data_IF_324347991543
#
_entry.id   IF_324347991543
#
_cell.length_a   1.000
_cell.length_b   1.000
_cell.length_c   1.000
_cell.angle_alpha   90.00
_cell.angle_beta   90.00
_cell.angle_gamma   90.00
#
_symmetry.space_group_name_H-M   'P 1'
#
loop_
_entity.id
_entity.type
_entity.pdbx_description
1 polymer ?
#
# COMPACT_ATOMS: atom_id res chain seq x y z
N UNK A 1 -1.07 10.80 0.92
CA UNK A 1 -0.81 10.46 -0.57
C UNK A 1 -1.05 11.73 -1.21
N UNK A 2 -0.05 11.38 -2.37
CA UNK A 2 0.03 12.61 -2.93
C UNK A 2 -0.80 12.80 -4.36
N UNK A 3 -1.13 12.04 -4.84
CA UNK A 3 -2.02 11.82 -6.33
C UNK A 3 -3.39 11.19 -6.32
N UNK A 4 -3.78 10.16 -5.09
CA UNK A 4 -4.40 9.45 -4.94
C UNK A 4 -5.13 9.47 -3.64
N UNK A 5 -5.59 11.55 -3.52
CA UNK A 5 -6.17 11.77 -2.20
C UNK A 5 -7.19 11.50 -1.63
N UNK A 6 -7.71 11.23 -0.64
CA UNK A 6 -8.88 10.85 0.13
C UNK A 6 -9.69 11.89 -0.69
N UNK A 7 -9.67 13.33 -0.49
CA UNK A 7 -11.20 14.14 -1.57
C UNK A 7 -10.86 13.54 -2.35
N UNK A 8 -10.30 13.18 -3.31
CA UNK A 8 -10.36 12.91 -4.83
C UNK A 8 -11.04 11.59 -4.89
N UNK A 9 -10.32 10.78 -3.85
CA UNK A 9 -11.72 9.68 -3.91
C UNK A 9 -12.83 9.74 -3.54
N UNK A 10 -13.52 10.27 -2.02
CA UNK A 10 -14.13 10.67 -2.12
C UNK A 10 -15.14 11.75 -3.30
N UNK A 11 -14.99 12.28 -3.86
CA UNK A 11 -15.27 13.16 -5.15
C UNK A 11 -15.39 12.28 -6.47
N UNK A 12 -15.16 11.11 -6.36
CA UNK A 12 -15.07 9.89 -7.64
C UNK A 12 -16.54 9.29 -7.11
N UNK A 13 -16.55 9.70 -5.79
CA UNK A 13 -18.05 8.98 -5.27
C UNK A 13 -19.46 9.40 -4.75
N UNK A 14 -18.88 10.54 -5.32
CA UNK A 14 -20.09 12.15 -4.99
C UNK A 14 -20.94 12.01 -5.48
N UNK A 15 -22.61 11.70 -4.77
CA UNK A 15 -23.76 11.67 -5.59
C UNK A 15 -24.33 12.73 -7.14
N UNK A 16 -23.27 13.61 -6.79
CA UNK A 16 -23.21 14.89 -7.99
C UNK A 16 -22.40 14.55 -9.53
N UNK A 17 -23.12 14.07 -10.37
CA UNK A 17 -22.73 13.87 -11.24
C UNK A 17 -21.28 14.87 -11.69
N UNK A 18 -21.56 16.05 -11.66
CA UNK A 18 -20.52 17.09 -12.28
C UNK A 18 -19.27 16.63 -11.91
N UNK A 19 -19.45 16.29 -10.07
CA UNK A 19 -18.20 16.56 -8.89
C UNK A 19 -17.75 14.92 -9.48
N UNK A 20 -18.55 14.54 -10.33
CA UNK A 20 -17.63 12.85 -10.48
C UNK A 20 -17.00 13.25 -11.65
N UNK A 21 -17.35 13.45 -12.32
CA UNK A 21 -16.87 13.51 -14.06
C UNK A 21 -15.65 14.63 -13.96
N UNK A 22 -15.45 15.30 -13.11
CA UNK A 22 -14.60 16.57 -12.66
C UNK A 22 -13.55 15.66 -11.65
N UNK A 23 -13.79 15.11 -10.65
CA UNK A 23 -12.93 13.89 -10.04
C UNK A 23 -12.14 12.90 -11.23
N UNK A 24 -13.14 12.51 -11.74
CA UNK A 24 -12.36 11.19 -13.24
C UNK A 24 -11.15 12.07 -13.71
N UNK A 25 -11.42 13.14 -14.21
CA UNK A 25 -10.80 13.74 -15.42
C UNK A 25 -9.21 14.19 -14.31
N UNK A 26 -9.88 14.62 -12.63
CA UNK A 26 -8.15 14.73 -11.98
C UNK A 26 -6.99 13.52 -12.00
N UNK A 27 -8.10 12.56 -11.42
CA UNK A 27 -7.97 10.84 -11.17
C UNK A 27 -6.47 10.57 -12.54
N UNK A 28 -7.47 10.87 -13.27
CA UNK A 28 -7.00 10.04 -14.67
C UNK A 28 -5.48 10.99 -15.13
N UNK A 29 -5.51 12.47 -14.74
CA UNK A 29 -4.29 12.92 -14.94
C UNK A 29 -3.20 12.59 -13.69
N UNK A 30 -3.67 13.15 -12.81
CA UNK A 30 -2.89 12.31 -11.77
C UNK A 30 -2.22 10.60 -11.84
N UNK A 31 -3.08 9.71 -11.91
CA UNK A 31 -2.69 8.51 -12.55
C UNK A 31 -1.46 8.21 -13.42
N UNK A 32 -1.57 9.78 -14.65
CA UNK A 32 -0.21 9.91 -15.71
C UNK A 32 0.53 10.30 -14.84
N UNK A 33 0.31 11.30 -14.19
CA UNK A 33 1.88 11.63 -13.30
C UNK A 33 2.48 10.87 -12.20
N UNK A 34 1.22 10.39 -11.86
CA UNK A 34 1.98 8.79 -10.76
C UNK A 34 2.64 7.79 -11.41
N UNK A 35 2.03 7.28 -12.46
CA UNK A 35 3.01 6.34 -13.53
C UNK A 35 4.40 6.62 -13.81
N UNK A 36 4.54 8.29 -14.63
CA UNK A 36 5.59 8.31 -14.99
C UNK A 36 7.08 8.78 -13.70
N UNK A 37 6.08 9.12 -12.85
CA UNK A 37 6.91 9.25 -11.60
C UNK A 37 7.51 7.26 -11.10
N UNK A 38 6.50 6.64 -10.78
CA UNK A 38 6.81 5.42 -10.71
C UNK A 38 7.70 4.37 -11.37
N UNK A 39 8.06 4.63 -12.92
CA UNK A 39 9.00 4.47 -14.07
C UNK A 39 10.00 4.35 -13.02
N UNK A 40 10.46 5.60 -12.61
CA UNK A 40 11.85 6.24 -12.41
C UNK A 40 12.47 5.40 -10.59
N UNK A 41 11.42 5.00 -10.16
CA UNK A 41 11.40 4.24 -8.54
C UNK A 41 10.93 2.25 -9.14
N UNK A 42 10.24 2.05 -9.84
CA UNK A 42 10.12 0.64 -9.62
C UNK A 42 11.27 -0.19 -9.93
N UNK A 43 12.93 0.56 -10.65
CA UNK A 43 14.22 -0.12 -10.83
C UNK A 43 14.51 -0.70 -9.23
N UNK A 44 13.73 0.54 -7.90
CA UNK A 44 14.57 -0.03 -6.73
C UNK A 44 13.65 -1.19 -6.18
N UNK A 45 12.17 -1.51 -6.94
CA UNK A 45 11.84 -2.57 -5.98
C UNK A 45 11.96 -4.20 -7.04
N UNK A 46 11.46 -5.00 -6.26
CA UNK A 46 11.84 -6.15 -6.83
C UNK A 46 10.97 -6.33 -8.50
N UNK A 47 11.65 -7.05 -9.70
CA UNK A 47 10.49 -7.16 -11.08
C UNK A 47 9.42 -8.14 -10.75
N UNK A 48 9.78 -8.99 -9.89
CA UNK A 48 8.23 -10.16 -9.49
C UNK A 48 7.52 -9.23 -9.24
N UNK A 49 7.44 -8.45 -8.23
CA UNK A 49 6.67 -7.68 -7.39
C UNK A 49 6.30 -5.96 -8.50
N UNK A 50 6.87 -5.52 -8.94
CA UNK A 50 6.38 -4.71 -10.34
C UNK A 50 5.18 -5.52 -11.19
N UNK A 51 5.46 -6.49 -11.68
CA UNK A 51 5.05 -7.58 -12.45
C UNK A 51 3.84 -7.80 -11.88
N UNK A 52 3.64 -8.01 -10.52
CA UNK A 52 2.03 -8.48 -9.91
C UNK A 52 1.56 -7.24 -9.59
N UNK A 53 1.84 -6.47 -9.25
CA UNK A 53 1.36 -4.93 -8.33
C UNK A 53 0.71 -4.17 -9.58
N UNK A 54 1.79 -4.36 -10.68
CA UNK A 54 0.98 -3.41 -12.41
C UNK A 54 -0.22 -5.20 -12.52
N UNK A 55 0.00 -6.08 -13.17
CA UNK A 55 -0.74 -7.27 -13.36
C UNK A 55 -2.66 -7.05 -12.65
N UNK A 56 -2.25 -6.53 -11.05
CA UNK A 56 -3.19 -6.79 -10.28
C UNK A 56 -3.66 -5.60 -9.65
N UNK A 57 -3.66 -4.28 -10.52
CA UNK A 57 -4.74 -3.19 -10.74
C UNK A 57 -4.08 -3.17 -8.74
N UNK A 58 -2.33 -2.59 -8.64
CA UNK A 58 -2.15 -2.31 -7.65
C UNK A 58 -2.38 -2.36 -6.43
N UNK A 59 -2.74 -4.18 -6.34
CA UNK A 59 -3.61 -4.61 -5.13
C UNK A 59 -5.08 -4.16 -4.85
N UNK A 60 -5.99 -3.54 -5.66
CA UNK A 60 -6.65 -2.84 -5.42
C UNK A 60 -7.70 -4.00 -4.94
N UNK A 61 -8.68 -3.10 -3.69
CA UNK A 61 -9.16 -4.52 -2.99
C UNK A 61 -8.90 -5.69 -2.28
N UNK A 62 -7.41 -5.36 -2.26
CA UNK A 62 -6.95 -6.93 -1.44
C UNK A 62 -7.15 -6.61 -0.04
N UNK A 63 -7.71 -7.87 0.73
CA UNK A 63 -7.72 -7.62 2.27
C UNK A 63 -6.41 -7.85 3.28
N UNK A 64 -6.57 -6.73 4.05
CA UNK A 64 -5.02 -6.99 4.89
C UNK A 64 -5.11 -8.25 5.82
N UNK A 65 -4.69 -9.62 5.76
CA UNK A 65 -4.92 -10.67 6.80
C UNK A 65 -3.81 -10.54 7.82
N UNK A 66 -2.93 -10.13 7.73
CA UNK A 66 -1.80 -9.60 8.75
C UNK A 66 -1.40 -8.44 8.60
N UNK A 67 -0.97 -7.28 9.74
CA UNK A 67 0.45 -6.56 9.50
C UNK A 67 1.22 -6.81 10.72
N UNK A 68 2.17 -7.53 10.72
CA UNK A 68 3.41 -7.85 11.49
C UNK A 68 4.55 -7.09 11.73
N UNK A 69 4.80 -6.01 13.12
CA UNK A 69 6.24 -5.65 12.94
C UNK A 69 7.27 -6.62 13.81
N UNK A 70 8.60 -6.85 13.27
CA UNK A 70 9.40 -7.46 13.96
C UNK A 70 10.36 -6.48 14.09
N UNK A 71 11.23 -6.83 15.33
CA UNK A 71 12.66 -6.34 15.75
C UNK A 71 13.75 -6.92 15.39
N UNK A 72 15.08 -7.09 14.89
CA UNK A 72 15.99 -7.73 15.27
C UNK A 72 17.20 -7.31 15.79
N UNK A 73 17.82 -7.71 17.24
CA UNK A 73 18.78 -7.03 16.78
C UNK A 73 20.49 -7.98 16.65
N UNK A 74 20.99 -7.02 16.78
CA UNK A 74 22.56 -8.12 15.87
C UNK A 74 23.05 -8.21 17.38
N UNK A 75 23.97 -9.02 17.66
CA UNK A 75 24.16 -9.67 18.89
C UNK A 75 25.87 -8.67 19.06
N UNK A 76 26.51 -8.67 17.63
CA UNK A 76 27.54 -8.43 17.42
C UNK A 76 27.58 -7.01 17.39
N UNK A 77 27.03 -6.25 16.41
CA UNK A 77 26.92 -4.48 16.36
C UNK A 77 25.76 -3.92 17.65
N UNK A 78 25.64 -4.76 18.23
CA UNK A 78 24.11 -4.46 18.82
C UNK A 78 22.79 -3.41 18.62
N UNK A 79 23.19 -3.42 16.86
CA UNK A 79 21.94 -2.45 16.08
C UNK A 79 20.88 -3.19 16.37
N UNK A 80 19.86 -2.88 16.66
CA UNK A 80 18.11 -2.91 15.87
C UNK A 80 17.52 -2.70 14.77
N UNK A 81 17.19 -3.20 14.21
CA UNK A 81 17.02 -3.32 12.64
C UNK A 81 15.28 -4.01 12.98
N UNK A 82 14.24 -2.47 11.89
CA UNK A 82 12.73 -3.07 12.08
C UNK A 82 12.65 -2.98 10.76
N UNK A 83 11.13 -4.08 10.65
CA UNK A 83 10.86 -4.50 9.60
C UNK A 83 9.02 -4.74 9.61
N UNK A 84 8.45 -4.48 8.59
CA UNK A 84 7.20 -4.51 8.56
C UNK A 84 6.77 -6.01 7.75
N UNK A 85 5.88 -7.18 7.81
CA UNK A 85 5.41 -8.03 6.89
C UNK A 85 3.90 -7.57 7.06
N UNK A 86 3.46 -7.61 5.59
CA UNK A 86 2.16 -7.23 5.15
C UNK A 86 1.60 -8.84 4.50
N UNK A 87 0.43 -8.89 4.78
CA UNK A 87 0.06 -10.11 4.44
C UNK A 87 -1.05 -10.03 3.70
N UNK A 88 -1.21 -10.02 2.47
CA UNK A 88 -2.89 -9.27 1.21
C UNK A 88 -3.66 -10.89 1.15
N UNK A 89 -5.34 -10.54 0.38
CA UNK A 89 -5.45 -11.65 -0.23
C UNK A 89 -6.76 -11.09 -1.20
N UNK A 90 -6.51 -11.71 -2.40
CA UNK A 90 -8.07 -11.32 -2.67
C UNK A 90 -8.93 -12.38 -2.44
N UNK A 91 -8.52 -13.55 -1.78
CA UNK A 91 -9.39 -15.03 -1.63
C UNK A 91 -8.75 -15.96 -2.37
N UNK A 92 -8.25 -15.57 -3.16
CA UNK A 92 -7.55 -17.05 -4.41
C UNK A 92 -5.43 -16.98 -3.82
N UNK A 93 -5.04 -15.85 -4.14
CA UNK A 93 -4.23 -15.58 -3.43
C UNK A 93 -3.31 -15.18 -2.26
N UNK A 94 -2.67 -15.15 -2.05
CA UNK A 94 -1.77 -14.68 -0.55
C UNK A 94 -0.39 -13.94 -1.01
N UNK A 95 -0.45 -12.84 -1.19
CA UNK A 95 0.40 -11.47 -1.42
C UNK A 95 1.39 -11.17 -0.09
N UNK A 96 2.25 -11.68 -0.19
CA UNK A 96 3.14 -11.11 1.03
C UNK A 96 4.23 -9.71 0.80
N UNK A 97 4.40 -8.57 1.30
CA UNK A 97 5.37 -8.26 1.23
C UNK A 97 6.26 -8.14 2.99
N UNK A 98 7.18 -7.67 2.65
CA UNK A 98 8.21 -7.40 3.19
C UNK A 98 9.11 -6.08 3.52
N UNK A 99 8.68 -5.26 4.28
CA UNK A 99 9.85 -4.10 3.94
C UNK A 99 10.68 -4.24 5.23
N UNK A 100 11.89 -4.03 4.95
CA UNK A 100 13.56 -4.26 5.23
C UNK A 100 13.87 -3.25 5.90
N UNK A 101 14.07 -2.99 7.02
CA UNK A 101 15.21 -1.33 7.52
C UNK A 101 13.98 -0.49 7.42
N UNK A 102 13.02 -0.59 8.25
CA UNK A 102 12.17 0.20 8.70
C UNK A 102 12.90 1.77 8.95
N UNK A 103 12.73 2.88 8.47
CA UNK A 103 12.98 4.27 8.84
C UNK A 103 11.70 4.98 9.52
N UNK A 104 10.24 4.66 9.10
CA UNK A 104 9.70 5.26 9.55
C UNK A 104 8.11 4.93 9.38
N UNK A 105 7.20 4.61 10.21
CA UNK A 105 5.60 4.38 10.24
C UNK A 105 4.56 5.64 10.71
N UNK A 106 3.66 5.48 9.74
CA UNK A 106 2.68 6.12 10.39
C UNK A 106 1.32 5.38 9.89
N UNK A 107 0.25 5.63 11.09
CA UNK A 107 -1.12 5.11 10.73
C UNK A 107 -1.94 5.94 11.10
N UNK A 108 -2.70 6.50 10.41
CA UNK A 108 -3.79 7.48 10.86
C UNK A 108 -5.41 6.51 10.59
N UNK A 109 -6.06 6.02 12.02
CA UNK A 109 -7.14 5.79 12.11
C UNK A 109 -7.88 6.96 12.39
N UNK A 110 -8.53 7.39 11.07
CA UNK A 110 -9.30 8.73 11.34
C UNK A 110 -11.10 8.18 12.18
N UNK A 111 -11.41 7.30 11.42
CA UNK A 111 -12.93 6.55 12.40
C UNK A 111 -12.80 5.21 11.92
N UNK A 112 -12.79 4.24 12.96
CA UNK A 112 -14.08 2.94 13.16
C UNK A 112 -15.36 3.03 12.63
N UNK A 113 -15.78 3.76 11.21
CA UNK A 113 -17.09 3.84 11.09
C UNK A 113 -17.84 2.23 11.22
N UNK A 114 -18.97 2.53 12.44
CA UNK A 114 -20.16 1.82 12.18
C UNK A 114 -19.79 0.29 12.88
N UNK A 115 -19.09 0.31 14.00
CA UNK A 115 -19.05 -0.72 15.43
C UNK A 115 -18.34 -2.31 14.88
N UNK A 116 -18.26 -2.42 13.52
CA UNK A 116 -17.69 -3.54 13.10
C UNK A 116 -15.86 -3.49 12.61
N UNK A 117 -15.24 -4.15 13.13
CA UNK A 117 -14.18 -4.12 13.01
C UNK A 117 -14.40 -4.25 11.24
N UNK A 118 -14.02 -2.75 10.51
CA UNK A 118 -14.17 -2.81 9.52
C UNK A 118 -13.03 -3.75 8.43
N UNK A 119 -12.92 -4.79 7.36
CA UNK A 119 -12.37 -5.19 6.63
C UNK A 119 -11.33 -4.17 6.45
N UNK A 120 -10.25 -3.60 6.68
CA UNK A 120 -8.53 -3.47 6.47
C UNK A 120 -8.53 -3.68 4.79
N UNK A 121 -8.98 -3.11 3.54
CA UNK A 121 -8.43 -3.57 2.65
C UNK A 121 -7.24 -2.41 1.67
N UNK A 122 -7.04 -2.64 1.28
CA UNK A 122 -5.68 -2.02 0.65
C UNK A 122 -6.69 -1.43 -0.40
N UNK A 123 -6.86 -0.37 -0.70
CA UNK A 123 -7.22 0.98 -1.69
C UNK A 123 -6.61 0.99 -2.67
N UNK A 124 -6.04 2.25 -2.57
CA UNK A 124 -4.84 2.35 -3.15
C UNK A 124 -3.34 3.04 -2.93
N UNK A 125 -2.53 2.46 -3.35
CA UNK A 125 -0.72 2.36 -2.94
C UNK A 125 0.35 3.55 -3.81
N UNK A 126 0.68 4.44 -3.20
CA UNK A 126 1.80 4.97 -4.00
C UNK A 126 3.20 4.90 -3.11
N UNK A 127 4.12 4.36 -4.12
CA UNK A 127 5.54 4.70 -3.71
C UNK A 127 6.01 5.54 -4.14
N UNK A 128 6.89 5.91 -3.51
CA UNK A 128 7.81 7.00 -3.28
C UNK A 128 9.56 6.75 -2.93
N UNK A 129 9.79 7.74 -2.91
CA UNK A 129 11.38 8.26 -2.41
C UNK A 129 11.28 9.50 -0.97
N UNK A 130 11.50 8.81 -0.02
CA UNK A 130 11.43 10.20 0.69
C UNK A 130 12.86 11.19 0.54
N UNK A 131 13.31 12.37 1.15
CA UNK A 131 13.86 13.40 1.40
C UNK A 131 15.18 12.76 1.88
N UNK A 132 15.14 11.52 2.46
CA UNK A 132 16.41 10.74 2.83
C UNK A 132 17.04 9.48 1.73
N UNK A 133 15.97 9.42 1.10
CA UNK A 133 16.14 8.51 -0.18
C UNK A 133 15.56 6.88 0.21
N UNK A 134 14.60 6.98 1.12
CA UNK A 134 14.40 5.94 1.71
C UNK A 134 12.74 5.63 0.58
N UNK A 135 12.85 4.29 0.23
CA UNK A 135 11.28 4.12 -0.21
C UNK A 135 10.40 4.68 0.56
N UNK A 136 9.38 4.88 -0.12
CA UNK A 136 8.33 5.03 0.86
C UNK A 136 7.22 4.39 0.14
N UNK A 137 5.85 3.47 1.21
CA UNK A 137 5.03 3.16 0.53
C UNK A 137 3.59 3.94 1.33
N UNK A 138 2.74 4.38 0.71
CA UNK A 138 1.43 4.99 1.24
C UNK A 138 0.44 4.41 0.78
N UNK A 139 -0.27 4.00 1.57
CA UNK A 139 -1.97 2.98 1.19
C UNK A 139 -2.55 3.86 2.16
N UNK A 140 -3.78 4.14 0.87
CA UNK A 140 -5.29 4.63 1.24
C UNK A 140 -5.93 3.22 1.78
N UNK A 141 -6.38 2.82 2.86
CA UNK A 141 -6.92 1.47 2.96
C UNK A 141 -8.90 1.55 2.83
N UNK A 142 -9.14 2.93 3.42
CA UNK A 142 -10.47 3.90 2.53
C UNK A 142 -10.59 5.37 2.76
N UNK A 143 -12.13 5.56 2.95
CA UNK A 143 -11.74 6.92 2.61
C UNK A 143 -11.05 7.74 4.49
N UNK A 144 -10.72 6.96 5.17
CA UNK A 144 -10.77 7.63 6.60
C UNK A 144 -8.94 7.20 6.83
N UNK A 145 -8.33 5.94 6.24
CA UNK A 145 -7.69 5.52 7.06
C UNK A 145 -6.08 5.19 5.90
N UNK A 146 -5.06 5.95 6.53
CA UNK A 146 -4.13 5.58 5.89
C UNK A 146 -3.08 5.31 6.40
N UNK A 147 -2.07 4.08 5.94
CA UNK A 147 -0.85 3.76 6.10
C UNK A 147 0.28 4.02 5.80
N UNK A 148 1.02 4.73 6.14
CA UNK A 148 2.79 5.03 5.49
C UNK A 148 3.82 4.39 6.20
N UNK A 149 4.73 3.84 5.09
CA UNK A 149 5.95 3.02 5.44
C UNK A 149 6.87 4.15 4.74
N UNK A 150 8.64 4.20 5.64
CA UNK A 150 9.70 4.37 5.14
C UNK A 150 10.30 3.70 5.10
N UNK A 151 11.20 2.46 4.21
CA UNK A 151 12.12 1.65 4.49
C UNK A 151 13.07 1.70 3.09
N UNK A 152 13.94 0.81 3.62
CA UNK A 152 15.37 0.63 2.86
C UNK A 152 14.82 -0.63 1.39
N UNK A 153 14.40 -1.67 1.63
CA UNK A 153 13.99 -2.62 0.84
C UNK A 153 12.91 -3.44 1.12
N UNK A 154 12.79 -4.08 0.20
CA UNK A 154 11.12 -4.50 -0.42
C UNK A 154 11.51 -6.09 -0.64
N UNK A 155 10.94 -7.37 -0.31
CA UNK A 155 11.05 -8.13 -0.22
C UNK A 155 9.24 -9.18 -0.55
N UNK A 156 9.30 -9.74 -1.38
CA UNK A 156 7.77 -10.06 -2.41
C UNK A 156 7.58 -11.17 -2.67
N UNK A 157 6.47 -11.94 -2.05
CA UNK A 157 6.21 -12.92 -2.59
C UNK A 157 4.38 -13.19 -2.50
N UNK A 158 4.14 -13.97 -3.35
CA UNK A 158 2.75 -14.48 -4.08
C UNK A 158 2.99 -16.22 -3.86
N UNK A 159 1.49 -17.24 -3.64
CA UNK A 159 1.65 -18.12 -3.27
C UNK A 159 -0.14 -18.14 -3.42
N UNK A 160 -0.50 -18.80 -4.50
CA UNK A 160 -1.91 -19.68 -4.45
C UNK A 160 -2.44 -20.36 -3.27
N UNK A 161 -3.83 -19.38 -2.38
CA UNK A 161 -4.40 -19.63 -1.76
C UNK A 161 -4.65 -21.55 -1.58
N UNK A 162 -4.02 -22.39 -0.54
CA UNK A 162 -4.38 -23.69 -0.41
C UNK A 162 -5.67 -23.57 -0.22
N UNK A 163 -6.73 -24.08 -0.89
CA UNK A 163 -7.85 -24.60 -0.69
C UNK A 163 -8.41 -25.15 0.66
N UNK A 164 -9.12 -25.26 1.24
CA UNK A 164 -9.72 -25.61 2.26
C UNK A 164 -10.41 -26.75 1.63
N UNK A 165 -9.85 -28.11 1.53
CA UNK A 165 -10.90 -29.05 1.07
C UNK A 165 -11.97 -28.91 2.53
N UNK A 166 -12.93 -28.57 1.58
CA UNK A 166 -14.08 -28.68 2.30
C UNK A 166 -15.07 -30.06 2.96
#
# INVERSE_FOLDING_TARGET
MQYFTKELWRDMNDEREWIRERAAKEWAANSRRYYAKFETIKKRLPEKFVAELLARDGFHDYDFLEINFVSKKNIISKKVTYSCELKLTDGKDIVRLELLSLTGVSIVVDSFADGILGRLMWGYGEFDVDSYGNLQLSIACDLANEIRFSFKKLRFTCRKRKGLLR
#
